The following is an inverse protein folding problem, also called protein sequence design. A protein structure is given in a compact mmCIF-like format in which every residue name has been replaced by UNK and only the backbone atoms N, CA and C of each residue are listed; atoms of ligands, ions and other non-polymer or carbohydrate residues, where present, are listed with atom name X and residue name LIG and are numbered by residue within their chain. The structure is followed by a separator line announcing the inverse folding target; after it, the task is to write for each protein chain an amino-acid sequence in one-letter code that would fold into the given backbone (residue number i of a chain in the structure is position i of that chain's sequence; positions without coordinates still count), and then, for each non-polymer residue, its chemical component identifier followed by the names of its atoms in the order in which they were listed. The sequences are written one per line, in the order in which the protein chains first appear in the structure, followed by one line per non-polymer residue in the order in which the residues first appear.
data_IF_913263895834
#
_entry.id   IF_913263895834
#
_cell.length_a   1.000
_cell.length_b   1.000
_cell.length_c   1.000
_cell.angle_alpha   90.00
_cell.angle_beta   90.00
_cell.angle_gamma   90.00
#
_symmetry.space_group_name_H-M   'P 1'
#
loop_
_entity.id
_entity.type
_entity.pdbx_description
1 polymer ?
#
# COMPACT_ATOMS: atom_id res chain seq x y z
N UNK A 1 5.24 -2.82 -11.72
CA UNK A 1 5.83 -2.25 -10.19
C UNK A 1 5.50 -3.11 -9.66
N UNK A 2 6.06 -2.70 -8.28
CA UNK A 2 6.20 -3.37 -6.98
C UNK A 2 5.74 -2.39 -6.23
N UNK A 3 4.36 -2.31 -5.84
CA UNK A 3 3.77 -1.47 -5.33
C UNK A 3 3.31 -2.19 -3.62
N UNK A 4 3.92 -1.37 -2.35
CA UNK A 4 3.24 -1.77 -1.49
C UNK A 4 2.72 -0.39 -0.38
N UNK A 5 1.50 -1.06 0.15
CA UNK A 5 0.45 -0.42 0.65
C UNK A 5 0.69 -0.54 2.54
N UNK A 6 1.16 0.48 3.05
CA UNK A 6 1.25 0.38 4.21
C UNK A 6 -0.37 0.60 5.17
N UNK A 7 -1.08 0.01 5.95
CA UNK A 7 -2.51 0.79 6.23
C UNK A 7 -3.26 -0.23 5.15
N UNK A 8 -3.18 -1.32 4.55
CA UNK A 8 -4.06 -2.06 3.65
C UNK A 8 -4.95 -2.33 3.83
N UNK A 9 -5.24 -2.45 5.26
CA UNK A 9 -6.81 -2.84 5.91
C UNK A 9 -7.48 -1.81 5.55
N UNK A 10 -7.11 -0.61 5.73
CA UNK A 10 -8.50 0.44 5.65
C UNK A 10 -9.45 0.22 4.11
N UNK A 11 -10.58 0.58 4.00
CA UNK A 11 -11.33 0.37 2.97
C UNK A 11 -10.79 0.80 1.90
N UNK A 12 -10.53 2.26 1.76
CA UNK A 12 -10.16 3.31 1.14
C UNK A 12 -8.28 2.85 0.17
N UNK A 13 -7.61 1.98 1.09
CA UNK A 13 -6.34 1.05 0.48
C UNK A 13 -6.68 0.13 -0.03
N UNK A 14 -7.33 -0.70 0.45
CA UNK A 14 -7.36 -1.85 -0.12
C UNK A 14 -8.16 -2.00 -1.82
N UNK A 15 -9.58 -1.11 -1.60
CA UNK A 15 -9.67 -0.60 -2.68
C UNK A 15 -8.74 -0.07 -3.65
N UNK A 16 -7.42 0.95 -3.25
CA UNK A 16 -6.54 1.11 -4.13
C UNK A 16 -5.60 -0.06 -4.66
N UNK A 17 -5.31 -0.69 -3.94
CA UNK A 17 -4.28 -1.89 -3.82
C UNK A 17 -5.40 -3.02 -4.97
N UNK A 18 -6.34 -2.99 -5.30
CA UNK A 18 -7.41 -3.57 -6.04
C UNK A 18 -7.13 -2.80 -7.24
N UNK A 19 -7.28 -1.77 -7.49
CA UNK A 19 -7.31 -0.76 -8.43
C UNK A 19 -5.97 -0.74 -8.90
N UNK A 20 -4.79 -0.88 -8.44
CA UNK A 20 -3.35 -0.77 -8.63
C UNK A 20 -3.07 -2.32 -9.25
N UNK A 21 -3.32 -3.35 -9.08
CA UNK A 21 -2.96 -4.42 -9.30
C UNK A 21 -3.93 -4.86 -10.84
N UNK A 22 -5.08 -4.42 -11.20
CA UNK A 22 -6.00 -4.34 -11.94
C UNK A 22 -5.36 -3.89 -13.47
N UNK A 23 -4.44 -2.61 -12.65
CA UNK A 23 -3.59 -2.26 -13.52
C UNK A 23 -1.98 -2.30 -14.15
N UNK A 24 -2.11 -3.91 -13.66
CA UNK A 24 -0.85 -4.38 -14.11
C UNK A 24 0.46 -4.15 -12.97
N UNK A 25 -0.14 -3.66 -11.73
CA UNK A 25 1.05 -3.80 -10.89
C UNK A 25 1.11 -4.93 -10.15
N UNK A 26 2.43 -5.31 -9.57
CA UNK A 26 2.17 -6.29 -8.32
C UNK A 26 2.00 -5.86 -7.13
N UNK A 27 1.02 -5.63 -6.65
CA UNK A 27 0.74 -5.49 -5.17
C UNK A 27 0.66 -6.02 -3.62
N UNK A 28 1.02 -5.85 -2.33
CA UNK A 28 1.48 -6.00 -1.44
C UNK A 28 0.87 -5.18 -0.60
N UNK A 29 0.98 -5.14 0.88
CA UNK A 29 0.52 -4.50 1.89
C UNK A 29 1.24 -5.00 3.48
N UNK A 30 0.42 -4.31 4.04
CA UNK A 30 0.78 -4.64 5.45
C UNK A 30 -0.11 -4.10 6.46
N UNK A 31 -0.66 -4.44 7.63
CA UNK A 31 -1.63 -3.61 8.95
C UNK A 31 -1.60 -4.58 9.78
N UNK A 32 -1.59 -3.65 10.90
CA UNK A 32 -2.00 -4.37 12.43
C UNK A 32 -3.11 -5.22 12.69
N UNK A 33 -4.51 -4.76 11.63
CA UNK A 33 -5.65 -5.87 12.09
C UNK A 33 -6.05 -6.01 10.43
N UNK A 34 -6.53 -6.65 9.64
CA UNK A 34 -7.04 -6.97 8.59
C UNK A 34 -7.72 -8.28 8.64
N UNK A 35 -9.20 -7.10 8.96
CA UNK A 35 -10.16 -8.01 9.32
C UNK A 35 -11.64 -8.05 8.60
N UNK A 36 -12.51 -8.92 8.28
CA UNK A 36 -13.96 -8.81 7.22
C UNK A 36 -14.29 -7.45 7.20
N UNK A 37 -14.87 -6.54 6.24
CA UNK A 37 -14.91 -7.40 4.57
C UNK A 37 -13.26 -6.93 4.34
N UNK A 38 -12.49 -6.60 4.48
CA UNK A 38 -10.83 -6.31 3.84
C UNK A 38 -10.61 -7.66 3.44
N UNK A 39 -10.32 -8.48 4.81
CA UNK A 39 -9.04 -9.51 4.44
C UNK A 39 -9.94 -10.47 3.50
N UNK A 40 -11.65 -10.57 3.38
CA UNK A 40 -11.49 -11.41 2.26
C UNK A 40 -11.96 -11.41 1.00
N UNK A 41 -12.01 -9.64 1.03
CA UNK A 41 -11.78 -8.53 -0.73
C UNK A 41 -10.12 -9.24 -1.06
N UNK A 42 -9.18 -9.20 0.28
CA UNK A 42 -7.49 -8.78 -0.43
C UNK A 42 -7.35 -10.64 -0.90
N UNK A 43 -7.94 -11.51 -0.28
CA UNK A 43 -7.91 -13.10 -0.54
C UNK A 43 -9.09 -13.37 -1.74
N UNK A 44 -9.97 -12.68 -2.17
CA UNK A 44 -10.83 -13.06 -3.14
C UNK A 44 -9.80 -12.44 -4.31
N UNK A 45 -9.43 -11.37 -4.08
CA UNK A 45 -7.94 -10.32 -5.38
C UNK A 45 -6.86 -11.02 -5.35
N UNK A 46 -6.61 -11.89 -4.65
CA UNK A 46 -5.36 -12.56 -4.39
C UNK A 46 -4.00 -11.41 -4.41
N UNK A 47 -4.62 -10.64 -3.79
CA UNK A 47 -3.06 -9.61 -3.04
C UNK A 47 -2.94 -9.83 -1.34
N UNK A 48 -1.47 -10.49 -1.44
CA UNK A 48 -0.85 -10.84 -0.36
C UNK A 48 -0.50 -9.32 0.58
N UNK A 49 -0.69 -9.68 1.89
CA UNK A 49 -0.25 -8.50 2.78
C UNK A 49 0.00 -9.51 3.98
N UNK A 50 0.91 -8.60 5.04
CA UNK A 50 1.74 -9.55 5.69
C UNK A 50 0.57 -8.58 7.51
N UNK A 51 0.84 -9.32 7.86
CA UNK A 51 -0.03 -8.90 9.87
C UNK A 51 1.18 -8.33 10.53
N UNK A 52 0.77 -7.08 11.13
CA UNK A 52 2.03 -6.13 11.38
C UNK A 52 2.82 -5.41 10.60
N UNK A 53 4.24 -4.56 11.03
CA UNK A 53 4.81 -3.91 10.69
C UNK A 53 6.14 -4.25 10.52
N UNK A 54 7.27 -4.23 9.75
CA UNK A 54 8.56 -4.86 9.90
C UNK A 54 9.06 -4.36 8.21
N UNK A 55 10.08 -3.59 8.95
CA UNK A 55 10.99 -2.74 8.21
C UNK A 55 11.43 -3.80 7.10
N UNK A 56 11.71 -5.19 7.20
CA UNK A 56 11.68 -5.80 5.75
C UNK A 56 10.51 -5.59 4.49
N UNK A 57 9.34 -5.69 5.23
CA UNK A 57 8.36 -4.94 4.13
C UNK A 57 8.31 -4.36 3.20
N UNK A 58 8.80 -3.50 3.14
CA UNK A 58 9.16 -2.58 2.10
C UNK A 58 10.58 -2.28 1.71
N UNK A 59 11.44 -3.60 1.65
CA UNK A 59 12.53 -3.61 1.00
C UNK A 59 12.05 -4.19 -0.61
N UNK A 60 12.85 -3.90 -1.25
CA UNK A 60 12.76 -4.37 -3.00
C UNK A 60 11.58 -3.93 -3.56
N UNK A 61 10.93 -2.85 -2.97
CA UNK A 61 9.87 -2.36 -3.48
C UNK A 61 9.89 -0.93 -4.34
N UNK A 62 9.07 -0.80 -5.30
CA UNK A 62 9.24 0.48 -6.32
C UNK A 62 8.70 1.28 -5.70
N UNK A 63 7.80 1.25 -4.94
CA UNK A 63 6.81 2.42 -4.87
C UNK A 63 5.92 2.00 -3.04
N UNK A 64 6.21 3.14 -2.27
CA UNK A 64 5.64 3.10 -1.10
C UNK A 64 4.57 3.77 -1.18
N UNK A 65 3.14 3.17 -0.99
CA UNK A 65 1.53 4.08 -0.49
C UNK A 65 1.54 4.31 1.14
N UNK A 66 1.54 5.48 1.64
CA UNK A 66 1.10 5.33 2.69
C UNK A 66 0.05 5.94 3.26
N UNK A 67 -1.51 4.74 4.30
CA UNK A 67 -2.15 5.66 4.55
C UNK A 67 -2.09 6.47 5.71
N UNK A 68 -3.24 7.41 6.13
CA UNK A 68 -3.34 8.01 6.60
C UNK A 68 -2.99 8.20 8.17
N UNK A 69 -3.44 7.24 8.47
CA UNK A 69 -3.62 6.85 9.61
C UNK A 69 -1.93 6.29 10.17
N UNK A 70 -1.27 6.29 9.50
CA UNK A 70 0.50 5.61 9.15
C UNK A 70 1.58 6.77 9.61
N UNK A 71 2.11 7.19 10.62
CA UNK A 71 2.94 8.21 11.16
C UNK A 71 4.56 7.72 11.46
N UNK A 72 5.24 8.47 11.68
CA UNK A 72 6.87 7.83 12.02
C UNK A 72 6.77 7.43 13.90
N UNK A 73 7.80 6.45 13.41
CA UNK A 73 7.80 5.08 14.30
C UNK A 73 7.21 3.91 14.27
N UNK A 74 6.91 4.02 13.20
CA UNK A 74 6.11 3.15 12.19
C UNK A 74 7.61 2.20 11.51
N UNK A 75 8.06 0.74 12.02
CA UNK A 75 9.07 0.36 11.40
C UNK A 75 9.27 0.32 9.94
N UNK A 76 8.43 0.34 8.61
CA UNK A 76 8.32 0.17 7.59
C UNK A 76 8.15 1.53 7.05
N UNK A 77 7.68 3.09 8.02
CA UNK A 77 8.02 4.62 7.20
C UNK A 77 9.61 4.68 7.60
N UNK A 78 9.86 4.35 8.72
CA UNK A 78 11.74 5.19 8.64
C UNK A 78 12.61 3.94 8.25
N UNK A 79 11.81 2.66 8.07
CA UNK A 79 12.83 2.18 6.84
C UNK A 79 13.01 2.74 5.32
N UNK A 80 11.61 2.92 4.95
CA UNK A 80 11.33 3.60 3.36
C UNK A 80 12.38 5.15 3.64
N UNK A 81 11.91 5.46 4.55
CA UNK A 81 12.36 7.27 4.53
C UNK A 81 14.26 6.93 4.87
N UNK A 82 14.85 6.28 5.79
CA UNK A 82 15.89 5.78 5.71
C UNK A 82 16.81 5.17 4.25
N UNK A 83 16.30 4.20 3.42
CA UNK A 83 16.21 3.81 1.95
C UNK A 83 16.19 4.38 0.94
N UNK A 84 15.48 5.85 1.61
CA UNK A 84 14.94 6.44 0.11
C UNK A 84 14.05 6.14 -0.80
N UNK A 85 13.11 5.28 -0.54
CA UNK A 85 12.73 4.64 -1.49
C UNK A 85 11.25 5.82 -2.01
N UNK A 86 10.84 5.94 -2.98
CA UNK A 86 9.78 6.18 -3.61
C UNK A 86 8.63 6.26 -2.89
N UNK A 87 7.79 7.30 -2.23
CA UNK A 87 6.66 6.67 -1.87
C UNK A 87 5.54 7.99 -2.08
N UNK A 88 4.29 7.84 -2.18
CA UNK A 88 3.28 8.81 -2.24
C UNK A 88 1.98 8.50 -0.95
N UNK A 89 1.22 9.73 -0.94
CA UNK A 89 0.21 9.57 -0.30
C UNK A 89 -1.32 8.92 -0.74
N UNK A 90 -1.98 8.33 -0.05
CA UNK A 90 -3.00 7.44 -0.95
C UNK A 90 -3.79 8.64 -2.18
N UNK A 91 -3.90 10.17 -1.82
CA UNK A 91 -4.83 10.77 -2.62
C UNK A 91 -3.71 11.34 -4.02
N UNK A 92 -2.65 11.22 -3.60
CA UNK A 92 -1.19 11.45 -4.43
C UNK A 92 -1.56 10.29 -5.41
N UNK A 93 -1.09 8.81 -4.78
CA UNK A 93 -1.67 7.71 -5.61
C UNK A 93 -2.52 7.67 -6.63
N UNK A 94 -4.04 8.17 -6.04
CA UNK A 94 -5.03 8.16 -6.86
C UNK A 94 -4.79 9.34 -8.42
N UNK A 95 -4.36 10.43 -7.68
CA UNK A 95 -3.83 11.41 -8.81
C UNK A 95 -3.00 11.02 -9.91
N UNK A 96 -1.76 10.35 -9.73
CA UNK A 96 -0.40 9.94 -10.21
C UNK A 96 -1.66 8.83 -11.34
N UNK A 97 -1.67 7.75 -11.06
CA UNK A 97 -2.34 6.28 -11.57
C UNK A 97 -3.49 6.86 -12.68
N UNK A 98 -4.65 7.68 -11.98
CA UNK A 98 -6.04 7.06 -12.71
C UNK A 98 -6.48 8.71 -12.84
N UNK A 99 -5.90 9.89 -12.36
CA UNK A 99 -6.84 10.92 -12.92
C UNK A 99 -5.57 11.41 -13.41
N UNK A 100 -4.54 11.65 -13.71
CA UNK A 100 -3.51 12.25 -14.90
C UNK A 100 -4.23 12.44 -16.49
N UNK A 101 -4.65 12.82 -16.95
CA UNK A 101 -4.88 13.20 -18.33
C UNK A 101 -6.51 13.11 -18.09
N UNK A 102 -7.05 13.21 -17.73
CA UNK A 102 -8.45 13.20 -17.43
C UNK A 102 -8.98 14.69 -17.24
N UNK A 103 -9.39 15.43 -18.03
CA UNK A 103 -9.95 16.49 -17.96
C UNK A 103 -11.37 16.71 -17.79
#
# INVERSE_FOLDING_TARGET
MKIFLIGIGGIAMGNLAYMLQKSGHEVSGSDIGIYPPMSDKLKEWNIPYFEGFKAENVQGQDLIIVGNAISRGNLEVEEMLNSGLNYLSMPAAISEFFLKGKK
#
